data_IF_534982597573
#
_entry.id   IF_534982597573
#
_cell.length_a   1.000
_cell.length_b   1.000
_cell.length_c   1.000
_cell.angle_alpha   90.00
_cell.angle_beta   90.00
_cell.angle_gamma   90.00
#
_symmetry.space_group_name_H-M   'P 1'
#
loop_
_entity.id
_entity.type
_entity.pdbx_description
1 polymer ?
#
# COMPACT_ATOMS: atom_id res chain seq x y z
N UNK A 1 26.09 -5.81 -81.18
CA UNK A 1 26.15 -6.27 -79.75
C UNK A 1 25.99 -5.11 -78.42
N UNK A 2 24.81 -5.96 -77.73
CA UNK A 2 23.85 -4.76 -76.57
C UNK A 2 25.28 -4.64 -75.65
N UNK A 3 24.86 -3.04 -74.92
CA UNK A 3 25.89 -2.61 -73.77
C UNK A 3 24.98 -2.64 -72.88
N UNK A 4 25.05 -4.06 -71.88
CA UNK A 4 24.58 -4.29 -70.96
C UNK A 4 24.26 -3.03 -69.38
N UNK A 5 23.00 -3.51 -68.80
CA UNK A 5 23.09 -1.76 -67.46
C UNK A 5 23.30 -2.36 -66.33
N UNK A 6 23.12 -1.35 -65.61
CA UNK A 6 23.13 -1.44 -64.20
C UNK A 6 22.84 -2.37 -62.94
N UNK A 7 23.50 -3.27 -62.36
CA UNK A 7 22.73 -3.01 -60.72
C UNK A 7 23.52 -3.15 -59.74
N UNK A 8 23.04 -2.37 -58.43
CA UNK A 8 24.39 -1.75 -57.69
C UNK A 8 24.39 -2.73 -56.18
N UNK A 9 25.05 -2.49 -55.28
CA UNK A 9 25.52 -3.02 -54.46
C UNK A 9 24.90 -3.56 -53.18
N UNK A 10 25.20 -4.61 -53.02
CA UNK A 10 24.72 -5.50 -51.88
C UNK A 10 25.24 -4.85 -50.07
N UNK A 11 23.73 -4.13 -49.23
CA UNK A 11 24.02 -4.15 -47.84
C UNK A 11 22.87 -5.31 -47.31
N UNK A 12 23.38 -5.86 -46.44
CA UNK A 12 22.81 -6.34 -45.04
C UNK A 12 21.68 -5.68 -44.15
N UNK A 13 20.43 -5.91 -44.42
CA UNK A 13 19.17 -5.85 -43.70
C UNK A 13 19.81 -6.34 -42.12
N UNK A 14 19.23 -5.07 -41.40
CA UNK A 14 18.67 -5.43 -39.91
C UNK A 14 18.28 -4.66 -38.87
N UNK A 15 17.20 -4.14 -38.67
CA UNK A 15 16.79 -3.42 -37.54
C UNK A 15 15.50 -4.51 -37.09
N UNK A 16 15.67 -4.58 -35.76
CA UNK A 16 14.81 -3.24 -34.82
C UNK A 16 16.15 -3.43 -33.38
N UNK A 17 15.93 -2.28 -32.81
CA UNK A 17 16.46 -1.95 -31.65
C UNK A 17 15.84 -2.29 -30.36
N UNK A 18 16.43 -2.29 -29.03
CA UNK A 18 15.91 -2.00 -28.31
C UNK A 18 15.88 -3.06 -27.52
N UNK A 19 16.55 -4.23 -27.26
CA UNK A 19 16.04 -5.52 -26.02
C UNK A 19 16.13 -4.84 -24.40
N UNK A 20 16.25 -3.85 -24.12
CA UNK A 20 16.17 -3.57 -22.61
C UNK A 20 15.96 -5.42 -21.65
N UNK A 21 17.06 -5.29 -22.03
CA UNK A 21 16.78 -6.20 -20.31
C UNK A 21 16.53 -6.00 -18.99
N UNK A 22 14.83 -6.03 -19.15
CA UNK A 22 14.23 -5.87 -17.84
C UNK A 22 14.72 -7.22 -16.67
N UNK A 23 16.11 -6.97 -16.32
CA UNK A 23 16.21 -7.79 -15.03
C UNK A 23 15.86 -7.30 -13.59
N UNK A 24 14.67 -7.85 -13.36
CA UNK A 24 14.53 -8.24 -11.84
C UNK A 24 14.83 -7.74 -11.03
N UNK A 25 14.47 -5.87 -10.63
CA UNK A 25 14.34 -4.99 -9.39
C UNK A 25 13.09 -5.45 -8.86
N UNK A 26 11.68 -5.36 -9.90
CA UNK A 26 10.57 -5.85 -9.14
C UNK A 26 10.06 -5.59 -8.08
N UNK A 27 10.51 -6.42 -7.30
CA UNK A 27 10.13 -6.66 -5.94
C UNK A 27 10.69 -5.70 -4.41
N UNK A 28 11.75 -5.04 -4.65
CA UNK A 28 12.05 -3.97 -3.54
C UNK A 28 11.90 -2.86 -3.84
N UNK A 29 11.46 -2.24 -5.19
CA UNK A 29 11.08 -0.84 -5.31
C UNK A 29 9.32 -1.22 -5.61
N UNK A 30 8.88 -2.14 -5.42
CA UNK A 30 7.07 -2.35 -5.48
C UNK A 30 7.16 -2.01 -3.84
N UNK A 31 7.95 -2.39 -3.10
CA UNK A 31 7.43 -2.21 -1.36
C UNK A 31 8.06 -1.03 -0.93
N UNK A 32 8.88 0.01 -1.71
CA UNK A 32 8.75 1.17 -1.74
C UNK A 32 7.93 1.82 -2.08
N UNK A 33 7.83 2.02 -3.29
CA UNK A 33 6.58 2.33 -3.65
C UNK A 33 5.43 2.20 -2.61
N UNK A 34 4.99 0.94 -2.33
CA UNK A 34 4.06 1.00 -1.61
C UNK A 34 3.96 1.80 -0.04
N UNK A 35 4.85 2.14 0.08
CA UNK A 35 5.11 2.53 1.59
C UNK A 35 5.20 4.09 1.44
N UNK A 36 5.48 4.39 0.18
CA UNK A 36 5.64 5.69 0.03
C UNK A 36 4.28 6.68 -0.48
N UNK A 37 3.92 5.54 -1.44
CA UNK A 37 1.79 6.02 -1.28
C UNK A 37 1.44 5.98 -0.37
N UNK A 38 1.83 4.91 0.74
CA UNK A 38 0.98 4.48 1.88
C UNK A 38 1.40 5.56 2.87
N UNK A 39 2.44 6.38 3.25
CA UNK A 39 2.82 7.62 3.95
C UNK A 39 1.92 8.81 3.44
N UNK A 40 1.65 8.91 2.19
CA UNK A 40 0.70 10.12 1.66
C UNK A 40 -0.49 9.78 1.92
N UNK A 41 -0.96 9.10 1.48
CA UNK A 41 -2.51 8.53 2.28
C UNK A 41 -2.76 8.48 3.53
N UNK A 42 -1.68 8.04 4.59
CA UNK A 42 -2.15 8.01 6.02
C UNK A 42 -2.25 9.87 6.16
N UNK A 43 -1.15 10.19 5.68
CA UNK A 43 -0.87 12.38 5.54
C UNK A 43 -2.54 12.69 5.50
N UNK A 44 -3.02 12.41 4.62
CA UNK A 44 -4.00 12.86 3.45
C UNK A 44 -5.26 12.70 4.45
N UNK A 45 -5.52 11.05 5.04
CA UNK A 45 -6.51 11.02 5.78
C UNK A 45 -6.16 11.56 6.88
N UNK A 46 -5.25 11.08 7.54
CA UNK A 46 -5.39 11.66 8.83
C UNK A 46 -5.27 13.13 8.99
N UNK A 47 -4.79 14.06 8.18
CA UNK A 47 -5.37 15.71 8.15
C UNK A 47 -6.42 15.99 7.86
N UNK A 48 -7.73 15.30 7.41
CA UNK A 48 -8.97 15.46 7.33
C UNK A 48 -9.62 15.15 8.56
N UNK A 49 -9.11 13.52 9.28
CA UNK A 49 -9.49 13.81 11.19
C UNK A 49 -8.26 14.80 12.09
N UNK A 50 -8.04 15.30 11.52
CA UNK A 50 -7.42 16.52 12.17
C UNK A 50 -6.50 15.95 13.62
N UNK A 51 -5.53 14.57 13.15
CA UNK A 51 -4.97 13.88 14.22
C UNK A 51 -3.75 14.94 13.99
N UNK A 52 -2.92 14.41 15.04
CA UNK A 52 -1.41 15.30 15.29
C UNK A 52 -0.45 14.38 14.36
N UNK A 53 0.56 14.77 14.09
CA UNK A 53 1.76 14.38 13.45
C UNK A 53 2.45 13.12 14.36
N UNK A 54 2.83 13.34 15.94
CA UNK A 54 2.37 11.83 16.34
C UNK A 54 1.61 10.58 16.29
N UNK A 55 0.45 10.99 16.01
CA UNK A 55 -0.61 9.90 15.42
C UNK A 55 -0.35 9.26 14.00
N UNK A 56 0.25 10.37 13.24
CA UNK A 56 0.29 9.83 11.74
C UNK A 56 1.63 8.67 11.32
N UNK A 57 2.68 9.40 12.81
CA UNK A 57 3.75 8.83 12.30
C UNK A 57 4.47 7.08 13.20
N UNK A 58 2.96 7.25 13.99
CA UNK A 58 3.22 5.86 14.40
C UNK A 58 2.17 5.07 13.78
N UNK A 59 1.04 5.69 12.89
CA UNK A 59 0.30 5.07 12.18
C UNK A 59 0.97 4.70 10.92
N UNK A 60 2.02 5.20 10.32
CA UNK A 60 2.70 4.82 9.38
C UNK A 60 3.69 3.52 9.89
N UNK A 61 4.26 3.68 11.25
CA UNK A 61 4.60 2.59 12.09
C UNK A 61 4.24 1.22 12.01
N UNK A 62 2.82 1.11 11.98
CA UNK A 62 1.35 0.15 11.80
C UNK A 62 2.11 -0.53 10.64
N UNK A 63 1.49 0.40 9.81
CA UNK A 63 1.73 0.04 7.97
C UNK A 63 2.72 -0.30 7.66
N UNK A 64 3.88 0.08 8.06
CA UNK A 64 5.54 -0.46 7.81
C UNK A 64 5.17 -2.50 8.37
N UNK A 65 4.59 -2.42 9.40
CA UNK A 65 5.10 -3.77 9.68
C UNK A 65 3.39 -4.56 9.35
N UNK A 66 2.62 -4.26 8.83
CA UNK A 66 1.83 -4.68 7.89
C UNK A 66 2.00 -4.89 6.49
N UNK A 67 2.79 -4.18 5.75
CA UNK A 67 3.46 -4.58 4.52
C UNK A 67 4.63 -5.19 4.64
N UNK A 68 5.37 -5.20 5.53
CA UNK A 68 6.43 -6.37 6.10
C UNK A 68 6.05 -7.91 6.19
N UNK A 69 4.81 -8.26 6.91
CA UNK A 69 4.28 -8.97 7.51
C UNK A 69 2.92 -9.47 5.80
N UNK A 70 2.92 -8.87 5.00
CA UNK A 70 2.54 -9.19 4.27
C UNK A 70 0.88 -9.16 4.01
N UNK A 71 0.44 -8.30 5.12
CA UNK A 71 -1.15 -8.15 5.07
C UNK A 71 -2.34 -7.22 4.65
N UNK A 72 -1.18 -6.16 3.35
CA UNK A 72 -1.30 -6.08 2.42
C UNK A 72 -2.04 -6.72 1.18
N UNK A 73 -1.66 -7.79 1.17
CA UNK A 73 -2.31 -9.19 0.01
C UNK A 73 -3.85 -9.46 -0.14
N UNK A 74 -4.13 -9.16 -1.12
CA UNK A 74 -5.75 -9.63 -1.50
C UNK A 74 -6.95 -7.92 -1.09
N UNK A 75 -5.80 -7.48 -0.59
CA UNK A 75 -7.27 -6.37 0.18
C UNK A 75 -6.61 -4.87 -0.37
N UNK A 76 -7.42 -4.06 -0.18
CA UNK A 76 -6.76 -2.42 -0.82
C UNK A 76 -6.53 -2.06 -0.08
N UNK A 77 -5.36 -1.16 -0.39
CA UNK A 77 -4.33 -0.57 0.49
C UNK A 77 -4.95 0.34 1.33
N UNK A 78 -6.23 1.28 0.41
CA UNK A 78 -7.12 1.94 1.49
C UNK A 78 -7.66 1.45 2.96
N UNK A 79 -8.08 0.43 3.09
CA UNK A 79 -8.58 -0.12 3.70
C UNK A 79 -7.29 -0.88 4.76
N UNK A 80 -6.57 -1.22 4.84
CA UNK A 80 -5.36 -1.14 4.96
C UNK A 80 -4.82 0.11 6.17
N UNK A 81 -5.24 1.55 5.22
CA UNK A 81 -4.79 2.82 5.89
C UNK A 81 -5.28 3.31 6.67
N UNK A 82 -6.96 2.89 6.67
CA UNK A 82 -7.87 3.33 7.47
C UNK A 82 -7.66 2.93 9.10
N UNK A 83 -7.96 1.17 8.70
CA UNK A 83 -7.30 0.31 9.90
C UNK A 83 -6.00 0.89 10.83
N UNK A 84 -5.28 0.88 10.61
CA UNK A 84 -3.56 1.72 10.62
C UNK A 84 -3.95 2.84 11.69
N UNK A 85 -4.70 3.86 10.60
CA UNK A 85 -5.75 5.26 11.37
C UNK A 85 -6.43 5.06 12.96
N UNK A 86 -7.37 3.88 12.78
CA UNK A 86 -7.96 3.71 13.94
C UNK A 86 -7.23 3.60 14.76
N UNK A 87 -6.54 2.43 14.78
CA UNK A 87 -5.42 1.14 15.80
C UNK A 87 -4.84 2.50 16.60
N UNK A 88 -4.25 3.47 15.80
CA UNK A 88 -3.95 4.66 16.56
C UNK A 88 -4.64 5.63 17.53
N UNK A 89 -5.64 6.08 16.55
CA UNK A 89 -6.66 6.77 17.64
C UNK A 89 -7.83 6.02 18.76
N UNK A 90 -7.45 4.62 18.82
CA UNK A 90 -7.41 3.95 19.89
C UNK A 90 -6.62 3.43 20.90
N UNK A 91 -5.68 3.69 20.20
CA UNK A 91 -4.69 3.33 21.35
C UNK A 91 -4.19 5.02 22.21
N UNK A 92 -3.95 6.09 21.42
CA UNK A 92 -4.38 7.50 21.88
C UNK A 92 -5.63 7.61 22.10
N UNK A 93 -6.20 7.29 22.51
CA UNK A 93 -8.10 7.42 23.12
C UNK A 93 -8.52 8.81 22.73
N UNK A 94 -8.30 9.32 21.22
CA UNK A 94 -8.74 10.13 20.47
C UNK A 94 -10.44 10.07 20.44
N UNK A 95 -11.13 10.86 19.52
CA UNK A 95 -12.51 10.57 19.65
C UNK A 95 -13.15 10.32 18.18
N UNK A 96 -12.10 9.80 17.52
CA UNK A 96 -11.99 9.12 16.00
C UNK A 96 -13.07 8.04 15.76
N UNK A 97 -13.88 7.44 15.41
CA UNK A 97 -14.77 6.41 14.79
C UNK A 97 -14.08 6.15 13.78
N UNK A 98 -14.31 4.57 13.71
CA UNK A 98 -14.24 3.76 12.25
C UNK A 98 -15.38 4.44 11.21
N UNK A 99 -16.23 4.81 11.52
CA UNK A 99 -17.27 5.29 11.11
C UNK A 99 -17.06 6.77 10.03
N UNK A 100 -15.58 7.86 10.62
CA UNK A 100 -15.51 8.64 10.13
C UNK A 100 -14.49 8.44 8.93
N UNK A 101 -13.58 7.41 9.14
CA UNK A 101 -13.05 6.64 8.22
C UNK A 101 -13.53 6.03 6.83
N UNK A 102 -14.88 5.71 7.66
CA UNK A 102 -16.07 5.18 6.52
C UNK A 102 -16.79 5.85 5.38
N UNK A 103 -16.98 7.29 6.32
CA UNK A 103 -17.14 8.17 5.28
C UNK A 103 -16.22 8.92 4.62
N UNK A 104 -15.18 9.32 5.01
CA UNK A 104 -14.25 9.63 4.01
C UNK A 104 -13.64 8.87 2.94
N UNK A 105 -13.83 7.45 3.34
CA UNK A 105 -13.42 6.40 2.35
C UNK A 105 -14.76 6.20 1.51
N UNK A 106 -15.99 6.42 1.71
CA UNK A 106 -17.67 5.85 1.16
C UNK A 106 -17.02 4.47 0.99
N UNK A 107 -16.70 4.20 1.94
CA UNK A 107 -16.66 2.46 2.39
C UNK A 107 -17.53 1.66 3.30
N UNK A 108 -18.12 0.63 2.90
CA UNK A 108 -18.89 0.23 4.55
C UNK A 108 -17.98 -0.06 5.55
N UNK A 109 -18.53 0.41 6.62
CA UNK A 109 -17.95 0.65 8.13
C UNK A 109 -17.47 -0.90 8.55
N UNK A 110 -18.53 -2.15 8.07
CA UNK A 110 -18.13 -3.41 8.09
C UNK A 110 -16.82 -3.96 7.08
N UNK A 111 -16.44 -3.73 6.27
CA UNK A 111 -15.09 -4.16 5.84
C UNK A 111 -13.85 -3.39 5.85
N UNK A 112 -14.11 -2.57 6.86
CA UNK A 112 -13.17 -1.58 7.50
C UNK A 112 -12.93 -2.24 9.03
N UNK A 113 -13.88 -2.73 9.42
CA UNK A 113 -14.33 -3.62 11.05
C UNK A 113 -13.65 -5.02 10.85
N UNK A 114 -13.76 -5.36 9.97
CA UNK A 114 -13.01 -7.01 9.51
C UNK A 114 -11.77 -6.79 9.30
N UNK A 115 -11.47 -5.56 8.53
CA UNK A 115 -9.84 -5.71 7.83
C UNK A 115 -8.91 -5.11 9.67
N UNK A 116 -9.80 -3.86 10.35
CA UNK A 116 -8.91 -3.98 11.80
C UNK A 116 -8.92 -5.13 12.53
N UNK A 117 -9.77 -5.71 12.93
CA UNK A 117 -9.83 -6.87 13.91
C UNK A 117 -8.70 -7.46 13.35
N UNK A 118 -8.75 -8.17 12.27
CA UNK A 118 -7.59 -9.03 11.52
C UNK A 118 -6.25 -8.08 12.04
N UNK A 119 -5.91 -6.97 11.53
CA UNK A 119 -5.15 -6.32 12.02
C UNK A 119 -4.29 -6.05 13.37
N UNK A 120 -5.02 -5.79 14.20
CA UNK A 120 -5.13 -5.75 15.66
C UNK A 120 -4.37 -7.07 16.36
N UNK A 121 -5.11 -8.61 15.54
CA UNK A 121 -4.48 -9.72 16.22
C UNK A 121 -3.06 -10.15 15.53
N UNK A 122 -2.85 -9.82 14.36
CA UNK A 122 -1.81 -10.29 13.46
C UNK A 122 -0.62 -8.56 14.24
N UNK A 123 -0.72 -7.68 14.64
CA UNK A 123 0.13 -6.98 15.52
C UNK A 123 0.29 -7.22 17.09
N UNK A 124 -0.40 -8.10 17.28
CA UNK A 124 -0.24 -8.16 18.80
C UNK A 124 -0.60 -6.97 19.37
N UNK A 125 -1.02 -5.93 18.88
CA UNK A 125 -1.39 -4.84 19.57
C UNK A 125 -1.99 -5.36 20.63
N UNK A 126 -1.84 -4.92 21.98
CA UNK A 126 -2.70 -5.32 23.42
C UNK A 126 -3.44 -3.96 23.30
N UNK A 127 -4.44 -3.15 22.45
CA UNK A 127 -5.00 -2.47 22.85
C UNK A 127 -5.44 -3.11 23.90
N UNK A 128 -5.98 -1.80 24.96
CA UNK A 128 -6.40 -2.66 26.47
C UNK A 128 -8.03 -2.67 26.00
N UNK A 129 -8.30 -3.90 26.16
CA UNK A 129 -9.81 -4.56 25.78
C UNK A 129 -10.51 -4.16 24.49
N UNK A 130 -10.51 -5.35 23.60
CA UNK A 130 -11.16 -5.64 22.50
C UNK A 130 -11.35 -6.86 22.05
N UNK A 131 -10.50 -8.17 22.46
CA UNK A 131 -10.50 -8.94 22.33
C UNK A 131 -9.40 -9.70 23.37
N UNK A 132 -9.92 -10.37 24.56
CA UNK A 132 -9.36 -11.71 25.10
C UNK A 132 -10.40 -12.79 24.33
N UNK A 133 -9.88 -13.67 23.77
CA UNK A 133 -10.58 -15.22 23.39
C UNK A 133 -10.07 -15.70 24.71
N UNK A 134 -10.52 -16.03 25.69
CA UNK A 134 -10.45 -17.62 26.50
C UNK A 134 -9.12 -17.56 27.13
N UNK A 135 -8.99 -17.27 28.16
CA UNK A 135 -7.78 -17.96 29.36
C UNK A 135 -9.10 -19.13 29.32
N UNK A 136 -8.75 -19.90 29.42
CA UNK A 136 -8.90 -21.51 29.66
C UNK A 136 -8.20 -22.85 29.60
#
# INVERSE_FOLDING_TARGET
MVTEGTVPAEGPVKAPLLGSGFHTSVGKESRAQTLQSGKRQIQQLGSQLQLNQHCLDTAFNFFKMVVSKHLTRGRKTEHVIAACLYLVCRTEGTPHMLLDLSDLLQVNVYILGKTFLLLARELCINAPAIVQPGVR
#
